data_IF_627994226861
#
_entry.id   IF_627994226861
#
_cell.length_a   1.000
_cell.length_b   1.000
_cell.length_c   1.000
_cell.angle_alpha   90.00
_cell.angle_beta   90.00
_cell.angle_gamma   90.00
#
_symmetry.space_group_name_H-M   'P 1'
#
loop_
_entity.id
_entity.type
_entity.pdbx_description
1 polymer ?
#
# COMPACT_ATOMS: atom_id res chain seq x y z
N UNK A 1 15.95 18.22 26.19
CA UNK A 1 15.58 16.74 25.70
C UNK A 1 14.26 16.47 25.34
N UNK A 2 13.78 16.56 26.00
CA UNK A 2 11.95 16.09 25.77
C UNK A 2 11.17 16.72 24.68
N UNK A 3 11.80 17.59 24.26
CA UNK A 3 11.90 18.65 22.76
C UNK A 3 11.99 17.91 21.44
N UNK A 4 13.03 17.24 21.61
CA UNK A 4 13.88 16.09 20.39
C UNK A 4 12.78 14.79 20.22
N UNK A 5 12.38 13.81 21.29
CA UNK A 5 11.53 13.08 21.63
C UNK A 5 9.85 13.49 20.94
N UNK A 6 9.26 14.57 21.48
CA UNK A 6 8.15 15.25 21.05
C UNK A 6 8.19 15.15 19.43
N UNK A 7 9.17 15.85 19.21
CA UNK A 7 9.24 16.27 17.78
C UNK A 7 9.42 15.44 16.76
N UNK A 8 10.26 13.98 17.39
CA UNK A 8 10.28 12.81 16.85
C UNK A 8 9.11 12.16 16.62
N UNK A 9 8.25 11.84 17.65
CA UNK A 9 6.89 11.48 17.43
C UNK A 9 5.82 12.02 16.56
N UNK A 10 6.10 13.13 16.98
CA UNK A 10 5.23 13.94 15.84
C UNK A 10 5.23 13.57 14.28
N UNK A 11 6.44 13.57 13.39
CA UNK A 11 6.87 13.69 12.57
C UNK A 11 6.75 12.03 12.39
N UNK A 12 6.78 11.02 13.20
CA UNK A 12 6.73 9.68 13.11
C UNK A 12 4.58 9.76 12.52
N UNK A 13 4.06 10.19 13.48
CA UNK A 13 2.35 10.40 13.24
C UNK A 13 1.61 10.55 12.26
N UNK A 14 2.51 12.17 11.85
CA UNK A 14 2.31 12.70 10.73
C UNK A 14 2.23 11.97 9.74
N UNK A 15 3.88 11.22 9.04
CA UNK A 15 4.24 10.06 8.10
C UNK A 15 2.92 9.05 8.20
N UNK A 16 2.73 8.15 9.37
CA UNK A 16 1.41 7.23 9.26
C UNK A 16 0.24 8.04 8.89
N UNK A 17 0.22 9.33 9.38
CA UNK A 17 -1.54 9.68 9.04
C UNK A 17 -1.66 10.38 7.19
N UNK A 18 0.10 10.27 6.60
CA UNK A 18 -0.34 10.61 5.07
C UNK A 18 -0.56 9.41 4.78
N UNK A 19 0.37 8.02 4.84
CA UNK A 19 0.27 6.40 4.56
C UNK A 19 -0.81 6.11 4.99
N UNK A 20 -1.45 6.76 5.93
CA UNK A 20 -2.99 6.35 5.76
C UNK A 20 -3.64 7.09 4.88
N UNK A 21 -3.55 8.44 4.91
CA UNK A 21 -4.48 8.51 3.43
C UNK A 21 -4.38 8.71 2.02
N UNK A 22 -2.93 8.19 2.16
CA UNK A 22 -2.41 7.63 0.88
C UNK A 22 -3.36 6.48 0.30
N UNK A 23 -3.33 5.85 1.51
CA UNK A 23 -3.54 4.11 1.62
C UNK A 23 -5.52 4.07 1.30
N UNK A 24 -5.89 5.20 1.86
CA UNK A 24 -6.99 5.21 1.38
C UNK A 24 -7.72 5.54 0.40
N UNK A 25 -6.59 6.56 -0.31
CA UNK A 25 -6.88 7.18 -1.76
C UNK A 25 -6.64 6.19 -3.09
N UNK A 26 -5.72 5.03 -2.74
CA UNK A 26 -4.90 4.36 -3.74
C UNK A 26 -6.26 2.82 -3.43
N UNK A 27 -7.24 2.59 -2.33
CA UNK A 27 -7.48 1.73 -2.34
C UNK A 27 -8.88 1.98 -2.83
N UNK A 28 -9.34 2.88 -2.75
CA UNK A 28 -10.62 3.89 -3.30
C UNK A 28 -10.35 3.82 -5.22
N UNK A 29 -9.21 4.38 -5.68
CA UNK A 29 -8.76 4.37 -7.23
C UNK A 29 -9.05 2.96 -7.64
N UNK A 30 -8.32 1.57 -7.20
CA UNK A 30 -7.83 0.39 -7.23
C UNK A 30 -9.14 -0.54 -7.10
N UNK A 31 -10.22 -0.06 -6.53
CA UNK A 31 -11.21 -0.91 -6.72
C UNK A 31 -12.68 -0.17 -7.03
N UNK A 32 -12.21 1.34 -8.26
CA UNK A 32 -13.54 1.99 -8.51
C UNK A 32 -13.93 1.13 -9.62
N UNK A 33 -15.13 0.83 -9.67
CA UNK A 33 -16.35 0.08 -10.27
C UNK A 33 -16.35 -0.47 -11.49
N UNK A 34 -15.74 0.84 -12.44
CA UNK A 34 -15.38 0.82 -13.88
C UNK A 34 -14.67 -0.34 -14.30
N UNK A 35 -13.26 -0.29 -13.39
CA UNK A 35 -12.80 -1.56 -13.91
C UNK A 35 -12.94 -2.91 -14.30
N UNK A 36 -13.97 -3.15 -13.12
CA UNK A 36 -15.33 -4.68 -12.74
C UNK A 36 -16.13 -4.76 -13.82
N UNK A 37 -16.62 -3.77 -13.99
CA UNK A 37 -17.95 -3.40 -14.81
C UNK A 37 -17.79 -3.72 -16.25
N UNK A 38 -17.10 -3.18 -17.06
CA UNK A 38 -16.26 -3.34 -18.33
C UNK A 38 -16.10 -4.91 -18.53
N UNK A 39 -15.72 -5.36 -17.42
CA UNK A 39 -14.87 -6.68 -17.87
C UNK A 39 -13.39 -6.89 -18.09
N UNK A 40 -12.76 -5.83 -18.10
CA UNK A 40 -11.39 -5.39 -18.41
C UNK A 40 -10.56 -5.98 -16.98
N UNK A 41 -11.14 -6.22 -15.87
CA UNK A 41 -10.16 -7.01 -14.48
C UNK A 41 -11.38 -7.74 -14.34
N UNK A 42 -11.09 -8.93 -13.93
CA UNK A 42 -11.69 -9.98 -12.98
C UNK A 42 -12.00 -9.05 -11.49
N UNK A 43 -13.95 -9.38 -11.36
CA UNK A 43 -14.18 -9.08 -10.06
C UNK A 43 -14.32 -10.07 -9.23
N UNK A 44 -12.40 -10.29 -8.58
CA UNK A 44 -12.60 -11.46 -7.65
C UNK A 44 -11.59 -11.02 -7.11
N UNK A 45 -11.03 -11.85 -5.91
CA UNK A 45 -10.06 -11.70 -4.77
C UNK A 45 -9.02 -11.58 -5.51
N UNK A 46 -8.41 -12.20 -6.37
CA UNK A 46 -7.18 -12.42 -7.06
C UNK A 46 -7.06 -10.63 -7.72
N UNK A 47 -8.33 -10.64 -9.07
CA UNK A 47 -8.72 -9.16 -9.51
C UNK A 47 -8.55 -8.49 -8.84
N UNK A 48 -8.75 -7.90 -7.70
CA UNK A 48 -8.72 -6.50 -6.66
C UNK A 48 -7.23 -6.51 -5.67
N UNK A 49 -7.33 -8.36 -5.42
CA UNK A 49 -5.48 -7.71 -5.16
C UNK A 49 -4.64 -7.09 -6.04
N UNK A 50 -4.75 -7.53 -7.50
CA UNK A 50 -4.01 -7.02 -8.34
C UNK A 50 -3.92 -6.00 -8.47
N UNK A 51 -5.13 -5.29 -9.14
CA UNK A 51 -5.23 -3.82 -8.67
C UNK A 51 -4.82 -2.73 -7.59
N UNK A 52 -4.82 -3.43 -6.49
CA UNK A 52 -4.32 -2.59 -5.74
C UNK A 52 -2.95 -2.91 -5.47
N UNK A 53 -2.33 -3.35 -6.19
CA UNK A 53 -0.96 -4.20 -6.04
C UNK A 53 0.22 -2.79 -7.39
N UNK A 54 -0.99 -3.26 -8.33
CA UNK A 54 -0.67 -1.93 -9.44
C UNK A 54 -0.46 -0.51 -9.38
N UNK A 55 -1.09 -0.07 -8.16
CA UNK A 55 -1.64 1.18 -7.94
C UNK A 55 -0.92 1.45 -7.05
N UNK A 56 -0.46 0.59 -5.34
CA UNK A 56 0.67 0.53 -4.73
C UNK A 56 1.84 1.00 -4.98
N UNK A 57 2.46 0.08 -6.26
CA UNK A 57 3.81 0.26 -6.67
C UNK A 57 4.08 1.30 -7.59
N UNK A 58 2.60 1.91 -8.23
CA UNK A 58 3.03 2.97 -8.84
C UNK A 58 2.74 4.62 -7.83
N UNK A 59 2.10 4.44 -6.93
CA UNK A 59 2.36 5.68 -6.12
C UNK A 59 3.27 5.41 -4.89
N UNK A 60 3.76 4.08 -4.43
CA UNK A 60 5.27 4.40 -3.86
C UNK A 60 6.39 4.76 -4.70
N UNK A 61 6.52 4.02 -6.18
CA UNK A 61 7.07 4.70 -7.27
C UNK A 61 7.56 6.18 -7.12
N UNK A 62 6.05 6.89 -7.46
CA UNK A 62 5.96 8.46 -7.37
C UNK A 62 6.78 8.90 -6.36
N UNK A 63 6.55 8.58 -5.34
CA UNK A 63 7.31 8.71 -3.61
C UNK A 63 8.53 9.02 -3.61
N UNK A 64 9.12 8.11 -4.03
CA UNK A 64 10.34 7.76 -4.00
C UNK A 64 11.31 8.54 -4.90
N UNK A 65 10.39 9.33 -6.18
CA UNK A 65 11.13 9.98 -7.47
C UNK A 65 11.01 11.08 -6.43
N UNK A 66 10.27 11.88 -5.98
CA UNK A 66 10.00 13.05 -5.07
C UNK A 66 11.51 13.24 -4.46
N UNK A 67 11.91 15.05 -4.85
CA UNK A 67 12.76 15.20 -3.40
C UNK A 67 12.97 15.16 -2.18
N UNK A 68 14.44 14.50 -1.55
CA UNK A 68 13.90 14.67 0.19
C UNK A 68 13.51 13.26 0.77
N UNK A 69 14.11 12.98 1.91
CA UNK A 69 13.87 12.05 2.96
C UNK A 69 12.99 12.01 3.11
N UNK A 70 12.11 12.28 3.27
CA UNK A 70 10.71 12.42 4.05
C UNK A 70 9.65 11.68 3.46
N UNK A 71 9.54 12.16 1.51
CA UNK A 71 9.01 11.20 0.60
C UNK A 71 9.01 9.69 0.63
N UNK A 72 10.73 9.49 0.84
CA UNK A 72 10.69 8.16 1.15
C UNK A 72 10.56 7.32 2.16
N UNK A 73 10.35 8.22 3.36
CA UNK A 73 9.98 7.79 4.68
C UNK A 73 8.46 7.14 4.56
N UNK A 74 7.60 8.37 4.17
CA UNK A 74 6.13 8.14 3.45
C UNK A 74 6.11 7.12 2.56
N UNK A 75 6.51 7.05 1.62
CA UNK A 75 6.44 5.13 0.96
C UNK A 75 7.04 4.24 1.47
N UNK A 76 7.81 3.98 2.37
CA UNK A 76 8.16 2.98 3.47
C UNK A 76 6.85 2.81 4.25
N UNK A 77 6.16 3.56 4.99
CA UNK A 77 5.16 3.59 5.80
C UNK A 77 4.01 3.07 4.91
N UNK A 78 3.69 3.31 3.72
CA UNK A 78 2.74 3.24 2.53
C UNK A 78 2.53 1.66 2.53
N UNK A 79 3.70 1.14 2.12
CA UNK A 79 4.08 0.16 1.72
C UNK A 79 3.76 -0.71 2.83
N UNK A 80 4.19 -0.72 4.19
CA UNK A 80 4.13 -1.91 5.36
C UNK A 80 2.43 -1.49 5.42
N UNK A 81 1.96 -0.51 5.15
CA UNK A 81 0.44 -0.53 5.26
C UNK A 81 -0.21 -1.45 4.11
N UNK A 82 0.16 -1.09 3.26
CA UNK A 82 -0.53 -2.09 2.14
C UNK A 82 -0.29 -3.53 2.41
N UNK A 83 0.68 -4.57 2.78
CA UNK A 83 1.37 -5.43 2.90
C UNK A 83 0.28 -5.90 4.37
N UNK A 84 0.37 -4.85 5.28
CA UNK A 84 -1.16 -5.49 6.57
C UNK A 84 -2.09 -5.45 6.05
N UNK A 85 -2.14 -4.58 4.96
CA UNK A 85 -3.64 -5.19 4.50
C UNK A 85 -4.10 -6.57 3.65
N UNK A 86 -3.36 -6.65 3.13
CA UNK A 86 -2.61 -7.99 1.88
C UNK A 86 -2.84 -8.95 3.10
N UNK A 87 -1.77 -9.07 4.45
CA UNK A 87 -2.20 -9.98 5.42
C UNK A 87 -3.49 -10.10 5.44
N UNK A 88 -4.27 -9.21 6.09
CA UNK A 88 -5.38 -9.25 6.75
C UNK A 88 -6.31 -9.68 6.09
N UNK A 89 -6.79 -9.62 4.38
CA UNK A 89 -7.40 -9.59 3.40
C UNK A 89 -6.97 -11.69 3.39
N UNK A 90 -6.19 -11.75 3.19
CA UNK A 90 -5.82 -13.47 3.17
C UNK A 90 -6.26 -14.56 4.23
N UNK A 91 -5.95 -13.31 5.28
CA UNK A 91 -6.45 -14.64 6.66
C UNK A 91 -7.94 -14.66 6.76
N UNK A 92 -8.94 -13.15 6.02
CA UNK A 92 -10.20 -13.67 6.13
C UNK A 92 -10.95 -14.17 4.86
N UNK A 93 -9.67 -14.71 4.05
CA UNK A 93 -10.47 -15.75 2.86
C UNK A 93 -9.58 -17.11 3.16
N UNK A 94 -9.54 -17.40 4.36
CA UNK A 94 -8.50 -18.26 4.87
C UNK A 94 -7.34 -18.78 3.86
N UNK A 95 -6.94 -17.93 3.35
CA UNK A 95 -5.85 -18.45 2.25
C UNK A 95 -4.67 -17.97 3.11
N UNK A 96 -3.55 -18.83 3.25
CA UNK A 96 -2.14 -19.07 3.98
C UNK A 96 -1.40 -18.33 3.21
N UNK A 97 -0.36 -19.59 3.37
CA UNK A 97 0.69 -18.93 1.95
C UNK A 97 0.57 -19.56 0.71
N UNK A 98 -0.49 -19.07 0.34
CA UNK A 98 -0.96 -19.33 -0.81
C UNK A 98 0.37 -18.53 -1.90
N UNK A 99 0.11 -19.13 -3.37
CA UNK A 99 1.05 -18.50 -4.66
C UNK A 99 0.60 -17.03 -5.19
N UNK A 100 -0.30 -16.44 -4.49
CA UNK A 100 -0.88 -15.20 -4.86
C UNK A 100 -0.04 -14.21 -3.71
N UNK A 101 -0.24 -14.85 -2.39
CA UNK A 101 0.36 -14.03 -1.38
C UNK A 101 2.12 -13.94 -1.82
N UNK A 102 2.11 -14.49 -2.07
CA UNK A 102 4.21 -14.64 -2.14
C UNK A 102 3.99 -13.94 -3.56
N UNK A 103 3.55 -13.82 -4.39
CA UNK A 103 3.30 -12.95 -5.95
C UNK A 103 3.21 -11.48 -5.28
N UNK A 104 2.11 -10.90 -4.46
CA UNK A 104 2.35 -9.77 -4.38
C UNK A 104 3.17 -9.30 -3.22
N UNK A 105 3.72 -9.71 -2.32
CA UNK A 105 4.83 -9.87 -1.60
C UNK A 105 6.15 -9.24 -2.40
N UNK A 106 6.47 -10.39 -3.42
CA UNK A 106 7.79 -10.28 -4.11
C UNK A 106 7.51 -9.15 -5.05
N UNK A 107 6.26 -8.56 -5.54
CA UNK A 107 6.35 -7.32 -6.48
C UNK A 107 6.41 -6.00 -5.50
N UNK A 108 5.73 -6.30 -4.22
CA UNK A 108 5.84 -4.97 -3.19
C UNK A 108 7.67 -4.81 -3.30
N UNK A 109 8.41 -5.93 -2.54
CA UNK A 109 9.84 -5.81 -2.58
C UNK A 109 10.67 -5.48 -3.68
N UNK A 110 9.91 -5.72 -4.58
CA UNK A 110 10.93 -5.14 -5.90
C UNK A 110 10.79 -3.49 -6.28
N UNK A 111 9.60 -3.23 -5.61
CA UNK A 111 9.47 -1.55 -5.93
C UNK A 111 9.95 -0.58 -4.90
N UNK A 112 10.58 -1.24 -3.81
CA UNK A 112 10.75 -0.81 -2.98
C UNK A 112 12.73 0.05 -3.11
#
# INVERSE_FOLDING_TARGET
>A
MTGISIGWLGRRRARKAAAGKAYGGLMKAALAPDFYLTGDVADTFDGRAQMVTVHAALAIRRMNALPGAESAKIAAALSARVLDGFDAAFREQGVGDSSIARKVRKLAEAHY
#
